data_IF_580130109650
#
_entry.id   IF_580130109650
#
_cell.length_a   1.000
_cell.length_b   1.000
_cell.length_c   1.000
_cell.angle_alpha   90.00
_cell.angle_beta   90.00
_cell.angle_gamma   90.00
#
_symmetry.space_group_name_H-M   'P 1'
#
loop_
_entity.id
_entity.type
_entity.pdbx_description
1 polymer ?
#
# COMPACT_ATOMS: atom_id res chain seq x y z
N UNK A 1 15.63 2.25 -14.43
CA UNK A 1 15.72 0.60 -14.78
C UNK A 1 15.67 -0.09 -13.42
N UNK A 2 17.05 -0.04 -12.80
CA UNK A 2 16.90 -0.58 -11.44
C UNK A 2 16.22 -0.18 -10.38
N UNK A 3 16.01 0.92 -9.68
CA UNK A 3 15.00 1.48 -9.12
C UNK A 3 13.96 1.08 -9.43
N UNK A 4 13.29 1.19 -10.51
CA UNK A 4 11.69 0.90 -10.24
C UNK A 4 11.00 -0.46 -10.44
N UNK A 5 12.09 -1.06 -10.63
CA UNK A 5 12.05 -2.68 -10.28
C UNK A 5 11.69 -3.04 -9.19
N UNK A 6 13.24 -2.29 -8.26
CA UNK A 6 13.20 -2.52 -6.95
C UNK A 6 12.12 -2.12 -6.30
N UNK A 7 11.26 -1.28 -6.99
CA UNK A 7 10.06 -0.43 -5.93
C UNK A 7 8.78 -1.67 -6.40
N UNK A 8 8.77 -2.35 -7.28
CA UNK A 8 7.65 -3.00 -8.08
C UNK A 8 8.11 -4.17 -6.95
N UNK A 9 8.98 -4.78 -6.62
CA UNK A 9 9.23 -5.96 -6.26
C UNK A 9 9.17 -5.72 -4.40
N UNK A 10 9.37 -4.25 -3.93
CA UNK A 10 8.95 -3.91 -2.77
C UNK A 10 7.51 -3.98 -2.59
N UNK A 11 7.06 -3.46 -3.70
CA UNK A 11 5.48 -2.90 -3.22
C UNK A 11 4.16 -4.74 -3.58
N UNK A 12 5.52 -5.50 -4.49
CA UNK A 12 4.49 -6.84 -3.92
C UNK A 12 4.96 -8.04 -3.22
N UNK A 13 6.16 -7.44 -2.22
CA UNK A 13 6.64 -8.13 -1.43
C UNK A 13 5.65 -7.89 -0.12
N UNK A 14 5.36 -6.52 -0.01
CA UNK A 14 4.58 -6.02 0.95
C UNK A 14 3.04 -6.39 0.77
N UNK A 15 2.26 -6.42 -0.04
CA UNK A 15 0.94 -6.64 -0.47
C UNK A 15 0.96 -8.48 -0.18
N UNK A 16 2.13 -9.19 -0.42
CA UNK A 16 1.99 -10.39 0.32
C UNK A 16 2.28 -10.89 1.52
N UNK A 17 3.29 -10.29 1.95
CA UNK A 17 3.23 -10.37 3.37
C UNK A 17 2.07 -10.03 3.80
N UNK A 18 1.36 -9.03 3.82
CA UNK A 18 0.36 -8.29 5.09
C UNK A 18 -0.95 -9.55 4.50
N UNK A 19 -0.97 -10.05 3.55
CA UNK A 19 -2.15 -11.34 3.46
C UNK A 19 -2.07 -12.66 3.66
N UNK A 20 -0.37 -12.84 4.50
CA UNK A 20 -0.37 -13.74 5.54
C UNK A 20 -1.37 -13.85 7.08
N UNK A 21 -1.48 -12.30 7.41
CA UNK A 21 -2.13 -12.64 8.66
C UNK A 21 -3.60 -12.63 7.95
N UNK A 22 -4.32 -13.44 8.38
CA UNK A 22 -6.03 -13.41 8.41
C UNK A 22 -6.12 -13.09 9.58
N UNK A 23 -7.60 -12.83 8.92
CA UNK A 23 -7.89 -11.92 9.88
C UNK A 23 -8.66 -12.91 11.34
N UNK A 24 -8.48 -12.82 12.63
CA UNK A 24 -8.99 -13.32 13.47
C UNK A 24 -10.29 -13.74 13.65
N UNK A 25 -10.95 -13.51 13.17
CA UNK A 25 -12.54 -13.91 13.11
C UNK A 25 -13.30 -13.63 11.53
N UNK A 26 -14.57 -14.26 11.40
CA UNK A 26 -15.62 -14.34 10.25
C UNK A 26 -14.62 -15.42 9.13
N UNK A 27 -15.23 -15.45 7.82
CA UNK A 27 -14.82 -15.94 7.20
C UNK A 27 -14.14 -14.90 5.76
N UNK A 28 -13.33 -14.31 5.83
CA UNK A 28 -12.63 -13.19 5.26
C UNK A 28 -10.93 -13.92 4.62
N UNK A 29 -11.17 -13.45 3.68
CA UNK A 29 -9.95 -13.97 2.46
C UNK A 29 -9.25 -12.53 2.41
N UNK A 30 -7.79 -12.41 2.48
CA UNK A 30 -7.06 -11.40 2.09
C UNK A 30 -6.26 -11.65 0.60
N UNK A 31 -7.19 -10.99 -0.32
CA UNK A 31 -6.89 -10.78 -1.87
C UNK A 31 -5.19 -10.08 -2.05
N UNK A 32 -4.46 -10.43 -2.62
CA UNK A 32 -3.00 -10.22 -3.13
C UNK A 32 -4.03 -9.75 -4.79
N UNK A 33 -3.99 -7.92 -5.07
CA UNK A 33 -3.96 -7.64 -5.97
C UNK A 33 -2.56 -6.65 -6.84
N UNK A 34 -2.09 -7.79 -7.64
CA UNK A 34 -0.91 -7.03 -7.93
C UNK A 34 -0.78 -6.76 -9.25
N UNK A 35 -1.07 -5.46 -10.06
CA UNK A 35 -0.74 -5.14 -10.96
C UNK A 35 0.06 -4.55 -11.77
N UNK A 36 1.41 -5.14 -12.47
CA UNK A 36 2.96 -4.31 -12.68
C UNK A 36 2.75 -3.59 -13.70
N UNK A 37 1.43 -3.93 -14.83
CA UNK A 37 1.29 -3.14 -16.00
C UNK A 37 0.89 -1.66 -16.10
N UNK A 38 -0.22 -1.56 -14.99
CA UNK A 38 -0.91 -0.42 -14.46
C UNK A 38 0.19 0.47 -12.97
N UNK A 39 1.02 -0.39 -12.42
CA UNK A 39 1.78 -0.67 -11.49
C UNK A 39 0.60 -0.29 -10.10
N UNK A 40 -0.76 -0.69 -10.06
CA UNK A 40 -1.40 -0.66 -8.99
C UNK A 40 -0.96 -2.11 -8.28
N UNK A 41 -0.88 -1.84 -6.59
CA UNK A 41 -0.52 -2.74 -5.69
C UNK A 41 -1.34 -2.89 -4.44
N UNK A 42 -2.33 -3.54 -4.25
CA UNK A 42 -3.53 -3.58 -2.84
C UNK A 42 -3.53 -4.68 -2.45
N UNK A 43 -3.64 -4.53 -1.11
CA UNK A 43 -4.51 -5.97 -0.39
C UNK A 43 -5.94 -5.74 0.31
N UNK A 44 -7.02 -6.92 -0.08
CA UNK A 44 -8.54 -6.39 -0.19
C UNK A 44 -8.77 -7.46 0.60
N UNK A 45 -9.44 -7.22 1.57
CA UNK A 45 -10.26 -8.41 2.45
C UNK A 45 -11.69 -8.05 1.56
N UNK A 46 -11.90 -9.55 1.70
CA UNK A 46 -13.03 -10.14 1.21
C UNK A 46 -13.85 -11.30 1.82
N UNK A 47 -14.88 -11.48 1.80
CA UNK A 47 -15.70 -12.61 3.21
C UNK A 47 -16.90 -11.78 3.60
N UNK A 48 -17.05 -12.65 5.12
CA UNK A 48 -17.92 -12.87 5.42
C UNK A 48 -17.71 -12.36 7.29
N UNK A 49 -17.90 -11.39 7.99
CA UNK A 49 -18.12 -11.37 9.11
C UNK A 49 -19.62 -11.49 10.11
N UNK A 50 -19.68 -11.57 11.58
CA UNK A 50 -20.80 -11.31 11.97
C UNK A 50 -21.77 -10.02 11.91
N UNK A 51 -20.97 -8.96 11.16
CA UNK A 51 -21.53 -7.43 11.28
C UNK A 51 -22.12 -7.75 9.67
N UNK A 52 -21.55 -8.69 8.37
CA UNK A 52 -22.29 -8.48 7.52
C UNK A 52 -21.08 -8.88 6.81
N UNK A 53 -21.45 -8.52 4.82
CA UNK A 53 -20.36 -8.64 3.85
C UNK A 53 -19.33 -7.63 4.34
N UNK A 54 -18.06 -8.42 4.11
CA UNK A 54 -16.78 -7.49 4.12
C UNK A 54 -16.35 -7.41 2.59
N UNK A 55 -15.72 -6.12 2.33
CA UNK A 55 -15.43 -6.11 0.76
C UNK A 55 -14.88 -4.87 0.70
N UNK A 56 -13.50 -4.61 1.43
CA UNK A 56 -12.44 -3.63 1.86
C UNK A 56 -10.79 -3.63 1.13
N UNK A 57 -10.74 -2.29 0.52
CA UNK A 57 -9.33 -2.17 0.44
C UNK A 57 -8.36 -1.87 2.03
N UNK A 58 -7.48 -2.60 2.06
CA UNK A 58 -6.52 -2.75 3.32
C UNK A 58 -5.29 -1.55 2.93
N UNK A 59 -4.87 -1.49 2.47
CA UNK A 59 -4.30 -0.04 1.72
C UNK A 59 -3.79 -0.77 0.35
N UNK A 60 -3.86 0.61 -0.70
CA UNK A 60 -3.49 0.55 -2.08
C UNK A 60 -2.20 1.39 -2.05
N UNK A 61 -1.57 0.73 -2.74
CA UNK A 61 -0.02 1.61 -3.41
C UNK A 61 0.44 2.00 -4.66
N UNK A 62 0.45 2.52 -5.33
CA UNK A 62 1.37 3.08 -6.90
C UNK A 62 2.28 3.48 -6.69
N UNK A 63 3.01 3.22 -7.84
CA UNK A 63 4.06 3.78 -8.64
C UNK A 63 3.62 4.87 -9.60
N UNK A 64 3.53 6.07 -9.64
CA UNK A 64 3.53 7.42 -10.00
C UNK A 64 5.23 8.04 -10.73
N UNK A 65 5.34 8.60 -11.57
CA UNK A 65 6.40 9.26 -12.25
C UNK A 65 7.54 8.71 -11.55
N UNK A 66 7.72 7.05 -11.43
CA UNK A 66 8.82 6.49 -10.44
C UNK A 66 9.06 6.51 -8.96
N UNK A 67 8.05 7.18 -8.27
CA UNK A 67 7.35 7.43 -7.05
C UNK A 67 6.03 6.39 -6.14
N UNK A 68 6.33 6.07 -5.29
CA UNK A 68 5.25 4.73 -4.21
C UNK A 68 4.54 6.17 -3.93
N UNK A 69 3.48 6.30 -4.63
CA UNK A 69 2.03 7.07 -3.81
C UNK A 69 1.50 5.92 -2.84
N UNK A 70 1.31 6.67 -1.53
CA UNK A 70 0.32 5.59 -0.92
C UNK A 70 -1.53 6.13 -0.93
N UNK A 71 -2.13 5.48 -1.66
CA UNK A 71 -3.61 6.16 -1.80
C UNK A 71 -4.49 5.59 -0.52
N UNK A 72 -4.18 4.82 -0.05
CA UNK A 72 -4.63 4.41 1.08
C UNK A 72 -4.37 3.38 1.91
N UNK A 73 -3.95 3.85 3.62
CA UNK A 73 -3.73 2.79 4.53
C UNK A 73 -4.33 2.57 5.83
N UNK A 74 -5.06 1.20 5.73
CA UNK A 74 -5.46 0.96 7.01
C UNK A 74 -4.83 -0.07 8.01
N UNK A 75 -3.38 0.44 7.97
CA UNK A 75 -2.10 -0.55 8.72
C UNK A 75 -2.01 0.51 10.28
N UNK A 76 -2.24 -0.61 11.23
CA UNK A 76 -1.84 0.08 12.58
C UNK A 76 -0.26 0.69 12.78
N UNK A 77 0.82 -0.11 11.86
CA UNK A 77 2.34 0.26 12.14
C UNK A 77 2.77 1.48 10.52
N UNK A 78 1.12 1.43 9.68
CA UNK A 78 1.63 2.43 8.92
C UNK A 78 2.48 1.77 7.52
N UNK A 79 2.09 1.52 5.92
CA UNK A 79 3.19 1.48 5.10
C UNK A 79 4.47 2.29 4.92
N UNK A 80 4.11 3.29 5.13
CA UNK A 80 5.09 4.39 5.23
C UNK A 80 6.27 4.32 5.87
N UNK A 81 6.70 3.86 7.59
CA UNK A 81 7.48 2.93 7.97
C UNK A 81 7.79 2.02 7.36
N UNK A 82 6.93 0.96 6.95
CA UNK A 82 7.95 -0.32 6.16
C UNK A 82 8.16 0.45 5.11
N UNK A 83 8.20 1.05 3.95
CA UNK A 83 8.51 1.59 2.85
C UNK A 83 10.21 2.12 3.30
N UNK A 84 10.40 2.96 4.65
CA UNK A 84 11.40 3.61 4.92
C UNK A 84 12.64 2.63 5.28
N UNK A 85 12.01 1.74 6.08
CA UNK A 85 12.78 0.26 6.49
C UNK A 85 13.39 -0.66 5.29
N UNK A 86 12.62 -0.88 4.25
CA UNK A 86 12.95 -1.52 3.03
C UNK A 86 13.87 -1.06 2.28
N UNK A 87 14.20 0.76 2.47
CA UNK A 87 15.32 1.47 1.82
C UNK A 87 14.81 2.00 1.17
N UNK A 88 13.13 2.54 0.98
CA UNK A 88 12.80 3.22 -0.07
C UNK A 88 12.94 5.21 0.38
N UNK A 89 13.70 6.16 0.34
CA UNK A 89 14.20 7.22 0.69
C UNK A 89 12.46 8.04 0.20
N UNK A 90 12.67 8.77 1.54
CA UNK A 90 11.39 9.64 1.11
C UNK A 90 10.81 10.66 0.27
N UNK A 91 11.95 11.07 0.15
CA UNK A 91 11.56 12.21 -1.83
C UNK A 91 11.09 11.26 -2.22
N UNK A 92 10.96 9.65 -2.46
CA UNK A 92 10.18 8.82 -3.25
C UNK A 92 9.07 7.92 -2.65
N UNK A 93 8.19 8.56 -1.80
CA UNK A 93 7.48 8.31 -1.02
C UNK A 93 6.40 9.78 -1.10
N UNK A 94 4.94 9.01 -1.93
CA UNK A 94 4.06 10.54 -1.88
C UNK A 94 2.70 9.33 -1.31
N UNK A 95 2.16 10.71 -0.14
CA UNK A 95 1.08 10.44 1.09
C UNK A 95 -0.19 10.92 0.07
N UNK A 96 -0.79 9.58 -0.52
CA UNK A 96 -1.71 10.14 -1.51
C UNK A 96 -3.02 10.68 -0.96
N UNK A 97 -3.30 10.08 0.26
CA UNK A 97 -4.44 9.91 1.04
C UNK A 97 -4.23 11.89 1.53
N UNK A 98 -2.85 12.65 1.77
CA UNK A 98 -2.84 13.82 1.63
C UNK A 98 -3.24 14.63 0.83
N UNK A 99 -4.24 15.51 0.82
CA UNK A 99 -4.00 16.62 0.27
C UNK A 99 -3.36 17.33 -0.71
N UNK A 100 -3.20 17.49 -1.99
CA UNK A 100 -1.98 18.27 -2.61
C UNK A 100 -1.40 19.43 -2.10
N UNK A 101 -2.20 20.16 -1.77
CA UNK A 101 -1.90 21.59 -0.92
C UNK A 101 -1.37 21.72 0.26
N UNK A 102 -1.28 20.42 1.26
CA UNK A 102 -0.70 20.15 2.34
C UNK A 102 0.70 19.31 2.55
N UNK A 103 0.94 18.45 1.26
CA UNK A 103 1.86 17.51 1.48
C UNK A 103 3.19 18.69 1.45
N UNK A 104 3.22 19.74 1.24
CA UNK A 104 4.24 20.82 1.48
C UNK A 104 4.85 21.29 3.08
N UNK A 105 3.80 20.52 4.32
CA UNK A 105 3.87 20.69 4.96
C UNK A 105 4.39 19.17 5.91
N UNK A 106 4.72 18.51 5.18
CA UNK A 106 5.02 16.53 5.30
C UNK A 106 6.57 16.49 4.94
N UNK A 107 6.84 15.33 5.94
CA UNK A 107 8.26 14.88 5.05
C UNK A 107 8.51 14.06 3.96
N UNK A 108 7.79 14.01 2.69
CA UNK A 108 7.83 13.46 2.17
C UNK A 108 7.39 13.81 1.12
N UNK A 109 7.23 13.16 -0.24
CA UNK A 109 7.29 14.07 -1.52
C UNK A 109 6.22 14.41 -2.03
N UNK A 110 5.83 15.88 -2.75
CA UNK A 110 4.57 16.76 -3.00
C UNK A 110 4.24 15.58 -4.47
N UNK A 111 4.96 15.46 -4.84
CA UNK A 111 4.15 14.54 -6.23
C UNK A 111 5.32 13.77 -6.63
#
# INVERSE_FOLDING_TARGET
MDKLEKYRQILVSIVRKHAQYKPSHGKIECLCVCDQESDNYLLMDTGWDKTGRVHAVVFHLRIIDGKICIEWDGTERGITTELLELGVEKDDIILGFIRPEYRQFTDFSVA
#
